data_IF_378990493800
#
_entry.id   IF_378990493800
#
_cell.length_a   1.000
_cell.length_b   1.000
_cell.length_c   1.000
_cell.angle_alpha   90.00
_cell.angle_beta   90.00
_cell.angle_gamma   90.00
#
_symmetry.space_group_name_H-M   'P 1'
#
loop_
_entity.id
_entity.type
_entity.pdbx_description
1 polymer ?
#
# COMPACT_ATOMS: atom_id res chain seq x y z
N UNK A 1 -1.06 -3.82 5.55
CA UNK A 1 -0.36 -4.16 6.68
C UNK A 1 -0.20 -4.91 7.69
N UNK A 2 0.85 -5.75 7.57
CA UNK A 2 0.10 -6.42 9.42
C UNK A 2 1.00 -5.88 10.61
N UNK A 3 0.63 -4.86 11.20
CA UNK A 3 1.13 -4.03 12.79
C UNK A 3 0.45 -5.10 13.55
N UNK A 4 -0.31 -5.14 13.73
CA UNK A 4 -0.25 -5.65 15.16
C UNK A 4 0.01 -7.35 15.10
N UNK A 5 -0.75 -8.46 14.51
CA UNK A 5 -0.41 -9.53 14.37
C UNK A 5 -0.90 -10.53 15.18
N UNK A 6 -2.10 -10.05 15.69
CA UNK A 6 -2.49 -10.83 16.62
C UNK A 6 -4.63 -11.16 16.38
N UNK A 7 -4.60 -12.67 16.71
CA UNK A 7 -5.23 -13.50 15.89
C UNK A 7 -6.62 -12.83 15.88
N UNK A 8 -7.06 -12.94 17.28
CA UNK A 8 -8.42 -12.15 17.40
C UNK A 8 -8.82 -10.68 16.48
N UNK A 9 -7.74 -9.71 16.35
CA UNK A 9 -7.82 -8.50 16.03
C UNK A 9 -7.38 -9.02 14.40
N UNK A 10 -7.25 -9.89 13.49
CA UNK A 10 -7.16 -10.39 12.35
C UNK A 10 -8.32 -10.68 12.07
N UNK A 11 -8.77 -11.20 13.32
CA UNK A 11 -10.23 -12.24 12.76
C UNK A 11 -11.29 -11.22 12.54
N UNK A 12 -11.83 -10.14 13.15
CA UNK A 12 -12.47 -9.21 12.97
C UNK A 12 -12.55 -8.21 11.85
N UNK A 13 -11.00 -8.11 11.51
CA UNK A 13 -10.36 -6.95 10.59
C UNK A 13 -10.34 -8.16 9.32
N UNK A 14 -11.05 -9.46 9.32
CA UNK A 14 -11.16 -10.52 7.64
C UNK A 14 -11.56 -9.47 6.82
N UNK A 15 -12.76 -8.51 7.04
CA UNK A 15 -13.36 -7.81 5.60
C UNK A 15 -12.70 -6.69 4.96
N UNK A 16 -12.06 -6.15 5.88
CA UNK A 16 -10.58 -5.16 5.95
C UNK A 16 -9.29 -5.46 4.89
N UNK A 17 -9.52 -6.72 4.31
CA UNK A 17 -8.05 -7.74 3.94
C UNK A 17 -7.59 -6.62 2.80
N UNK A 18 -6.89 -6.06 2.60
CA UNK A 18 -6.60 -4.95 1.27
C UNK A 18 -5.36 -5.63 0.38
N UNK A 19 -4.91 -7.08 0.83
CA UNK A 19 -4.26 -7.63 -0.73
C UNK A 19 -5.36 -9.08 -0.54
N UNK A 20 -6.09 -9.45 -0.84
CA UNK A 20 -7.35 -10.56 -0.88
C UNK A 20 -6.16 -11.88 -1.85
N UNK A 21 -6.66 -12.97 -1.76
CA UNK A 21 -6.40 -13.79 -2.50
C UNK A 21 -6.77 -13.67 -4.10
N UNK A 22 -5.69 -13.82 -5.07
CA UNK A 22 -6.00 -14.02 -6.35
C UNK A 22 -7.22 -14.43 -7.37
N UNK A 23 -7.93 -13.90 -7.13
CA UNK A 23 -9.40 -14.97 -7.62
C UNK A 23 -9.39 -15.26 -9.24
N UNK A 24 -9.85 -16.66 -9.55
CA UNK A 24 -9.79 -17.46 -10.66
C UNK A 24 -10.67 -16.40 -11.58
N UNK A 25 -11.73 -16.08 -11.36
CA UNK A 25 -13.12 -14.93 -12.14
C UNK A 25 -12.67 -13.75 -12.30
N UNK A 26 -13.64 -13.08 -13.27
CA UNK A 26 -13.40 -11.86 -13.22
C UNK A 26 -13.50 -11.20 -11.83
N UNK A 27 -13.06 -10.14 -11.47
CA UNK A 27 -13.62 -9.98 -10.20
C UNK A 27 -13.75 -7.84 -10.07
N UNK A 28 -14.64 -7.40 -9.66
CA UNK A 28 -14.58 -5.92 -9.18
C UNK A 28 -13.27 -5.96 -8.24
N UNK A 29 -12.82 -5.06 -8.01
CA UNK A 29 -11.51 -4.40 -6.98
C UNK A 29 -11.51 -3.04 -7.22
N UNK A 30 -11.06 -2.61 -5.93
CA UNK A 30 -11.26 -1.00 -5.75
C UNK A 30 -10.00 -0.39 -6.90
N UNK A 31 -9.16 -1.19 -6.75
CA UNK A 31 -7.87 -0.85 -7.37
C UNK A 31 -7.02 -1.98 -8.25
N UNK A 32 -6.45 -1.60 -9.11
CA UNK A 32 -5.27 -2.93 -9.85
C UNK A 32 -3.95 -2.53 -9.71
N UNK A 33 -2.39 -2.96 -10.11
CA UNK A 33 -1.40 -2.58 -10.05
C UNK A 33 -1.25 -1.73 -11.44
N UNK A 34 -0.46 -0.70 -11.12
CA UNK A 34 -0.28 0.19 -12.63
C UNK A 34 0.32 -0.73 -13.27
N UNK A 35 1.54 -1.80 -13.41
CA UNK A 35 2.43 -2.54 -13.93
C UNK A 35 1.58 -3.20 -15.07
N UNK A 36 0.02 -3.54 -14.95
CA UNK A 36 -0.90 -4.06 -16.11
C UNK A 36 -2.15 -3.62 -15.61
N UNK A 37 -2.09 -2.47 -16.53
CA UNK A 37 -3.65 -1.40 -16.70
C UNK A 37 -3.68 -0.82 -17.78
N UNK A 38 -5.41 -1.69 -18.16
CA UNK A 38 -5.81 -1.06 -19.22
C UNK A 38 -7.15 0.08 -19.06
N UNK A 39 -6.81 1.40 -19.83
CA UNK A 39 -7.99 2.42 -19.04
C UNK A 39 -8.43 2.89 -20.28
N UNK A 40 -9.79 3.04 -20.33
CA UNK A 40 -10.62 3.35 -21.63
C UNK A 40 -9.93 5.06 -21.26
N UNK A 41 -10.40 5.47 -22.60
CA UNK A 41 -10.12 6.77 -23.37
C UNK A 41 -10.83 7.75 -22.43
N UNK A 42 -12.15 7.69 -22.18
CA UNK A 42 -12.88 8.46 -21.64
C UNK A 42 -12.83 8.44 -20.08
N UNK A 43 -12.11 7.63 -19.21
CA UNK A 43 -11.80 8.01 -17.85
C UNK A 43 -10.38 8.88 -17.75
N UNK A 44 -9.56 8.87 -18.57
CA UNK A 44 -8.90 10.51 -18.79
C UNK A 44 -9.47 11.82 -18.56
N UNK A 45 -10.27 11.67 -19.80
CA UNK A 45 -11.15 12.91 -20.24
C UNK A 45 -11.40 13.12 -18.76
N UNK A 46 -12.53 12.08 -18.41
CA UNK A 46 -12.97 12.43 -16.85
C UNK A 46 -12.35 12.57 -15.66
N UNK A 47 -11.55 12.30 -14.95
CA UNK A 47 -10.82 12.10 -14.24
C UNK A 47 -9.46 12.61 -14.11
N UNK A 48 -9.16 12.95 -15.42
CA UNK A 48 -7.21 13.22 -15.53
C UNK A 48 -6.37 12.60 -15.92
N UNK A 49 -5.02 12.50 -15.70
CA UNK A 49 -3.72 12.06 -15.65
C UNK A 49 -3.58 10.89 -14.04
N UNK A 50 -2.39 10.38 -14.03
CA UNK A 50 -2.04 10.20 -13.13
C UNK A 50 -1.51 11.27 -12.24
N UNK A 51 -1.54 11.53 -10.80
CA UNK A 51 -1.09 12.65 -10.47
C UNK A 51 0.43 12.36 -9.80
N UNK A 52 0.78 13.56 -11.05
CA UNK A 52 2.49 13.47 -10.93
C UNK A 52 3.25 14.32 -9.79
N UNK A 53 2.74 14.70 -8.53
CA UNK A 53 2.51 14.70 -7.26
C UNK A 53 3.56 13.27 -6.49
N UNK A 54 2.72 12.11 -7.06
CA UNK A 54 3.55 10.99 -6.73
C UNK A 54 4.72 10.69 -7.27
N UNK A 55 6.07 10.21 -6.76
CA UNK A 55 7.01 9.95 -7.19
C UNK A 55 6.85 8.44 -8.04
N UNK A 56 6.73 7.88 -6.88
CA UNK A 56 6.48 5.98 -6.76
C UNK A 56 5.54 6.01 -5.97
N UNK A 57 4.40 4.34 -6.04
CA UNK A 57 3.55 4.14 -5.38
C UNK A 57 2.25 5.01 -4.81
N UNK A 58 1.19 4.70 -4.57
CA UNK A 58 -0.20 5.35 -4.61
C UNK A 58 -0.81 6.02 -5.85
N UNK A 59 0.09 6.34 -6.51
CA UNK A 59 -0.93 6.50 -8.15
C UNK A 59 -1.22 6.12 -8.74
N UNK A 60 -1.40 4.60 -8.66
CA UNK A 60 -2.50 4.46 -9.69
C UNK A 60 -3.88 4.12 -8.82
N UNK A 61 -3.29 3.82 -7.48
CA UNK A 61 -4.60 3.27 -5.95
C UNK A 61 -5.56 4.91 -6.12
N UNK A 62 -4.71 6.14 -5.85
CA UNK A 62 -5.21 7.13 -6.47
C UNK A 62 -6.30 7.70 -7.42
N UNK A 63 -5.49 6.77 -8.84
CA UNK A 63 -6.36 7.02 -10.15
C UNK A 63 -7.40 6.33 -10.20
N UNK A 64 -7.21 5.10 -9.28
CA UNK A 64 -8.49 4.35 -9.81
C UNK A 64 -9.50 4.79 -8.39
N UNK A 65 -8.84 5.38 -7.28
CA UNK A 65 -10.40 5.98 -6.07
C UNK A 65 -10.87 7.05 -6.72
N UNK A 66 -10.14 7.73 -7.98
CA UNK A 66 -10.53 8.85 -8.52
C UNK A 66 -11.69 8.67 -9.61
N UNK A 67 -11.41 7.23 -10.39
CA UNK A 67 -12.11 7.00 -11.42
C UNK A 67 -13.33 6.35 -10.65
N UNK A 68 -13.49 5.81 -9.58
CA UNK A 68 -14.06 5.05 -8.87
C UNK A 68 -15.04 6.19 -8.56
N UNK A 69 -15.19 7.34 -7.74
CA UNK A 69 -16.18 8.34 -7.69
C UNK A 69 -16.47 9.37 -8.92
N UNK A 70 -15.91 9.01 -10.10
CA UNK A 70 -16.55 9.21 -10.88
C UNK A 70 -17.46 8.33 -11.56
N UNK A 71 -17.70 6.96 -11.31
CA UNK A 71 -18.67 5.29 -11.53
C UNK A 71 -18.35 5.05 -12.17
N UNK A 72 -17.05 5.13 -12.96
CA UNK A 72 -16.24 3.65 -13.46
C UNK A 72 -15.56 2.59 -12.41
N UNK A 73 -15.54 1.43 -13.06
CA UNK A 73 -15.62 0.71 -12.15
C UNK A 73 -13.74 -0.11 -12.47
N UNK A 74 -13.57 -0.53 -11.53
CA UNK A 74 -11.89 -1.33 -11.78
C UNK A 74 -12.23 -2.83 -11.35
N UNK A 75 -11.72 -3.83 -12.42
CA UNK A 75 -11.84 -5.13 -12.64
C UNK A 75 -10.21 -5.75 -13.13
N UNK A 76 -10.46 -7.07 -12.16
CA UNK A 76 -9.20 -7.84 -12.17
C UNK A 76 -9.80 -8.72 -13.46
N UNK A 77 -8.62 -9.01 -14.24
CA UNK A 77 -8.72 -10.10 -15.70
C UNK A 77 -7.96 -10.95 -15.37
N UNK A 78 -8.45 -12.49 -14.99
CA UNK A 78 -7.80 -13.72 -15.11
C UNK A 78 -6.88 -13.83 -16.18
N UNK A 79 -7.62 -13.65 -17.57
CA UNK A 79 -7.42 -13.96 -18.60
C UNK A 79 -5.78 -12.74 -19.08
N UNK A 80 -5.73 -11.72 -18.50
CA UNK A 80 -4.84 -11.15 -18.63
C UNK A 80 -4.02 -11.29 -17.98
N UNK A 81 -2.56 -11.96 -18.71
CA UNK A 81 -1.54 -12.65 -17.80
C UNK A 81 -0.08 -11.78 -18.18
N UNK A 82 0.69 -10.97 -17.62
CA UNK A 82 1.86 -10.44 -17.49
C UNK A 82 2.80 -10.96 -16.36
N UNK A 83 4.14 -10.91 -16.88
CA UNK A 83 5.34 -11.44 -15.73
C UNK A 83 5.39 -10.06 -15.57
N UNK A 84 5.47 -9.44 -14.15
CA UNK A 84 5.60 -8.55 -13.65
C UNK A 84 7.14 -8.89 -12.69
N UNK A 85 8.73 -8.63 -13.22
CA UNK A 85 9.49 -8.67 -12.76
C UNK A 85 10.09 -8.03 -11.47
N UNK A 86 9.09 -8.16 -10.24
CA UNK A 86 8.35 -7.35 -8.72
C UNK A 86 10.31 -6.82 -8.49
N UNK A 87 10.87 -5.77 -7.97
CA UNK A 87 11.62 -5.34 -7.73
C UNK A 87 13.23 -5.52 -8.84
N UNK A 88 13.18 -5.91 -9.31
CA UNK A 88 14.55 -5.88 -10.32
C UNK A 88 15.34 -4.68 -10.20
N UNK A 89 14.49 -3.42 -10.66
CA UNK A 89 14.69 -1.99 -10.82
C UNK A 89 15.58 -1.74 -9.48
N UNK A 90 14.67 -2.12 -8.53
CA UNK A 90 15.09 -1.84 -7.04
C UNK A 90 16.44 -3.12 -6.69
N UNK A 91 16.96 -3.89 -7.25
CA UNK A 91 18.21 -5.15 -6.90
C UNK A 91 17.15 -5.65 -5.81
N UNK A 92 15.73 -5.99 -5.57
CA UNK A 92 15.34 -6.52 -4.40
C UNK A 92 15.31 -8.12 -5.34
N UNK A 93 15.47 -8.64 -6.21
CA UNK A 93 15.54 -10.42 -6.90
C UNK A 93 16.60 -11.38 -6.62
N UNK A 94 16.15 -12.32 -6.33
CA UNK A 94 16.97 -13.15 -5.79
C UNK A 94 17.15 -14.07 -4.91
N UNK A 95 18.23 -15.25 -4.67
CA UNK A 95 18.24 -16.29 -3.13
C UNK A 95 18.56 -15.22 -1.79
N UNK A 96 19.06 -13.80 -2.37
CA UNK A 96 19.50 -13.01 -1.13
C UNK A 96 18.49 -11.59 -0.90
N UNK A 97 16.94 -12.50 -0.42
CA UNK A 97 15.86 -11.62 -0.52
C UNK A 97 16.42 -11.08 0.80
N UNK A 98 17.33 -9.81 0.93
CA UNK A 98 17.21 -8.49 1.95
C UNK A 98 16.15 -7.81 1.55
N UNK A 99 15.70 -7.53 3.08
CA UNK A 99 14.79 -6.32 3.69
C UNK A 99 14.92 -5.36 3.18
N UNK A 100 15.35 -4.47 1.76
CA UNK A 100 15.91 -3.61 1.72
C UNK A 100 14.99 -1.96 2.85
N UNK A 101 15.76 -0.65 3.17
CA UNK A 101 15.15 0.36 4.00
C UNK A 101 14.30 0.90 3.17
N UNK A 102 13.16 1.22 3.55
CA UNK A 102 12.31 1.70 2.79
C UNK A 102 12.48 3.41 2.35
N UNK A 103 12.19 3.34 0.79
CA UNK A 103 12.69 4.65 0.57
C UNK A 103 12.00 5.80 0.82
N UNK A 104 12.38 7.08 1.19
CA UNK A 104 11.72 8.48 1.69
C UNK A 104 10.44 8.41 0.75
N UNK A 105 9.92 8.65 -0.39
CA UNK A 105 8.95 8.46 -1.36
C UNK A 105 8.29 7.76 -0.91
N UNK A 106 8.22 6.50 -0.49
CA UNK A 106 7.18 5.49 -0.30
C UNK A 106 6.43 5.78 1.04
N UNK A 107 7.10 7.15 1.99
CA UNK A 107 6.21 7.41 3.24
C UNK A 107 5.73 8.38 2.19
N UNK A 108 5.78 9.05 1.85
CA UNK A 108 5.49 10.60 1.36
C UNK A 108 4.56 10.06 -0.01
N UNK A 109 4.38 9.68 -0.47
CA UNK A 109 3.40 8.92 -1.75
C UNK A 109 1.87 8.37 -0.43
N UNK A 110 2.59 7.61 0.10
CA UNK A 110 1.47 7.44 1.65
C UNK A 110 0.45 8.30 2.03
N UNK A 111 1.01 9.46 2.52
CA UNK A 111 0.92 10.54 3.62
C UNK A 111 0.03 11.48 2.22
N UNK A 112 0.91 11.53 1.01
CA UNK A 112 -0.36 12.10 0.01
C UNK A 112 -1.76 11.97 -0.13
N UNK A 113 -1.37 9.98 -0.69
CA UNK A 113 -2.88 9.79 -0.80
C UNK A 113 -4.01 9.94 0.61
N UNK A 114 -3.57 9.80 1.31
CA UNK A 114 -4.47 9.57 2.80
C UNK A 114 -4.75 11.26 2.65
N UNK A 115 -4.04 11.89 2.79
CA UNK A 115 -4.35 13.40 2.89
C UNK A 115 -5.27 13.77 1.60
N UNK A 116 -4.93 13.52 0.79
CA UNK A 116 -5.79 13.58 -0.26
C UNK A 116 -7.20 13.33 -0.63
N UNK A 117 -7.18 12.19 0.12
CA UNK A 117 -8.63 11.06 -0.09
C UNK A 117 -9.57 11.53 1.59
N UNK A 118 -8.76 11.65 2.45
CA UNK A 118 -9.25 11.19 3.63
C UNK A 118 -9.09 12.17 4.34
N UNK A 119 -8.51 13.14 4.05
CA UNK A 119 -8.17 14.69 4.87
C UNK A 119 -6.86 14.40 5.95
N UNK A 120 -6.22 15.42 6.47
CA UNK A 120 -5.39 15.24 7.39
C UNK A 120 -4.97 14.74 8.68
N UNK A 121 -6.79 14.76 9.41
CA UNK A 121 -6.85 13.91 10.50
C UNK A 121 -6.18 12.63 10.47
N UNK A 122 -7.49 12.44 9.10
CA UNK A 122 -7.41 10.52 9.23
C UNK A 122 -5.98 10.16 8.40
N UNK A 123 -5.20 10.72 8.30
CA UNK A 123 -4.31 10.50 7.47
C UNK A 123 -2.85 10.51 9.36
N UNK A 124 -3.41 11.41 10.33
CA UNK A 124 -2.50 11.27 11.38
C UNK A 124 -3.04 10.22 12.02
N UNK A 125 -4.65 9.76 12.19
CA UNK A 125 -5.09 8.78 13.24
C UNK A 125 -4.36 7.74 12.46
N UNK A 126 -4.84 7.44 11.27
CA UNK A 126 -3.96 6.15 10.76
C UNK A 126 -2.74 5.80 10.74
N UNK A 127 -1.79 7.25 10.64
CA UNK A 127 0.34 6.93 11.33
C UNK A 127 -0.22 6.47 12.88
N UNK A 128 -0.84 7.08 13.70
CA UNK A 128 -0.95 6.94 15.13
C UNK A 128 -1.06 5.38 15.34
N UNK A 129 -2.33 4.95 14.76
CA UNK A 129 -2.66 3.67 14.89
C UNK A 129 -1.54 2.76 14.55
N UNK A 130 -0.73 3.24 13.10
CA UNK A 130 0.39 1.89 13.02
C UNK A 130 2.12 2.28 13.95
N UNK A 131 1.87 3.42 14.16
CA UNK A 131 2.96 3.88 15.18
C UNK A 131 2.80 2.98 16.48
N UNK A 132 1.82 2.65 16.98
CA UNK A 132 1.23 2.24 18.65
C UNK A 132 1.11 0.78 17.97
N UNK A 133 0.44 0.20 16.92
CA UNK A 133 -0.03 -1.09 16.75
C UNK A 133 1.59 -2.15 16.36
N UNK A 134 2.64 -1.40 15.81
CA UNK A 134 3.36 -1.95 15.22
C UNK A 134 4.71 -2.90 16.33
N UNK A 135 5.26 -1.76 17.06
CA UNK A 135 5.87 -2.20 18.38
C UNK A 135 4.97 -3.30 19.11
N UNK A 136 3.75 -2.94 19.61
CA UNK A 136 2.97 -4.51 19.82
C UNK A 136 2.86 -5.21 19.18
N UNK A 137 2.71 -5.16 18.27
CA UNK A 137 2.99 -6.94 17.40
C UNK A 137 4.24 -7.41 17.20
N UNK A 138 4.97 -6.17 17.30
CA UNK A 138 6.40 -6.89 17.52
C UNK A 138 6.88 -7.31 18.72
N UNK A 139 6.42 -6.89 19.18
CA UNK A 139 6.52 -7.63 21.00
C UNK A 139 5.56 -8.79 21.53
N UNK A 140 4.53 -9.00 20.80
CA UNK A 140 3.64 -10.11 20.80
C UNK A 140 4.52 -11.21 20.22
N UNK A 141 4.94 -11.22 18.59
CA UNK A 141 5.18 -12.45 17.91
C UNK A 141 6.62 -12.54 18.80
N UNK A 142 7.23 -11.50 19.32
CA UNK A 142 8.54 -12.16 20.24
C UNK A 142 8.43 -13.27 21.60
N UNK A 143 7.51 -12.79 22.26
CA UNK A 143 7.05 -13.34 22.79
C UNK A 143 6.60 -14.92 22.60
N UNK A 144 5.84 -14.98 21.45
CA UNK A 144 5.66 -16.37 20.33
C UNK A 144 6.75 -17.18 19.66
N UNK A 145 7.82 -16.42 20.48
CA UNK A 145 9.50 -16.85 19.56
C UNK A 145 8.95 -16.86 17.71
N UNK A 146 7.87 -15.97 17.17
CA UNK A 146 8.14 -15.83 15.64
C UNK A 146 8.80 -14.94 15.42
N UNK A 147 9.24 -14.03 14.31
CA UNK A 147 10.15 -13.05 14.09
C UNK A 147 9.07 -12.31 12.92
N UNK A 148 9.26 -11.36 12.88
CA UNK A 148 8.88 -10.34 11.33
C UNK A 148 9.81 -10.47 10.46
N UNK A 149 10.04 -10.57 9.05
CA UNK A 149 10.75 -9.70 7.93
C UNK A 149 10.59 -8.61 7.47
N UNK A 150 10.64 -7.26 8.28
CA UNK A 150 10.62 -6.30 7.88
C UNK A 150 11.81 -5.23 7.54
N UNK A 151 11.39 -4.64 6.42
CA UNK A 151 12.76 -3.24 6.54
C UNK A 151 13.33 -2.84 7.34
N UNK A 152 14.74 -3.10 7.45
CA UNK A 152 15.43 -2.19 8.68
C UNK A 152 14.89 -0.54 8.96
N UNK A 153 14.82 -0.44 9.92
CA UNK A 153 14.18 1.00 10.64
C UNK A 153 12.92 1.04 10.08
N UNK A 154 11.94 0.19 9.78
CA UNK A 154 10.87 0.60 9.19
C UNK A 154 10.24 1.51 10.06
N UNK A 155 9.89 1.24 11.42
CA UNK A 155 9.48 2.10 12.49
C UNK A 155 10.02 3.36 12.74
N UNK A 156 11.52 3.40 12.94
CA UNK A 156 11.99 4.81 12.78
C UNK A 156 11.45 6.06 11.78
N UNK A 157 11.77 5.07 10.36
CA UNK A 157 11.40 5.93 9.06
C UNK A 157 10.13 6.40 9.36
N UNK A 158 9.33 5.58 9.35
CA UNK A 158 7.64 6.04 9.43
C UNK A 158 7.46 7.27 10.33
N UNK A 159 8.09 6.99 11.60
CA UNK A 159 8.00 8.33 12.50
C UNK A 159 8.62 9.42 11.91
N UNK A 160 9.73 9.08 11.42
CA UNK A 160 10.93 10.77 11.05
C UNK A 160 10.14 10.87 9.63
N UNK A 161 10.02 10.82 8.68
CA UNK A 161 9.08 10.81 7.08
C UNK A 161 7.53 11.17 7.35
N UNK A 162 6.70 11.20 8.62
CA UNK A 162 5.77 11.36 8.85
C UNK A 162 5.18 12.48 9.56
N UNK A 163 6.65 12.89 10.86
CA UNK A 163 6.18 13.27 12.03
C UNK A 163 7.53 14.39 12.45
N UNK A 164 8.96 13.96 11.90
CA UNK A 164 9.88 14.95 12.64
C UNK A 164 10.42 15.63 11.03
N UNK A 165 11.26 16.92 11.36
CA UNK A 165 11.52 17.60 10.48
C UNK A 165 12.70 17.19 9.92
N UNK A 166 12.71 17.21 8.27
CA UNK A 166 13.84 17.06 7.69
C UNK A 166 14.47 17.33 7.45
N UNK A 167 15.81 17.53 8.20
CA UNK A 167 16.94 18.62 7.95
C UNK A 167 17.10 18.43 6.48
#
# INVERSE_FOLDING_TARGET
EDALQFGPATRALNSYVVAPPIPDVATRMDWVSGASMMVRREVFEKVGLLDAGYFMYYEETDFCLRAARAGFECWYVPASRIIHLVGQSSGVTGAKRSTKRRPKYWFESRARYFRNNRGALSMHAANLTWLTAYPIGRAWLRLRGRRRDDPPMLWWDFLKYNYLPCK
#
